data_IF_986327719482
#
_entry.id   IF_986327719482
#
_cell.length_a   1.000
_cell.length_b   1.000
_cell.length_c   1.000
_cell.angle_alpha   90.00
_cell.angle_beta   90.00
_cell.angle_gamma   90.00
#
_symmetry.space_group_name_H-M   'P 1'
#
loop_
_entity.id
_entity.type
_entity.pdbx_description
1 polymer ?
#
# COMPACT_ATOMS: atom_id res chain seq x y z
N UNK A 1 -12.07 -2.57 30.31
CA UNK A 1 -12.87 -1.44 29.39
C UNK A 1 -12.56 -1.26 28.14
N UNK A 2 -13.03 -1.57 27.23
CA UNK A 2 -12.89 -1.21 25.61
C UNK A 2 -11.84 0.24 25.27
N UNK A 3 -10.62 -0.46 24.75
CA UNK A 3 -9.77 1.00 24.45
C UNK A 3 -10.21 0.98 22.94
N UNK A 4 -10.14 2.57 22.49
CA UNK A 4 -10.45 3.19 21.20
C UNK A 4 -8.63 2.78 20.67
N UNK A 5 -8.65 2.32 19.29
CA UNK A 5 -7.65 2.62 18.51
C UNK A 5 -7.59 3.63 17.30
N UNK A 6 -7.18 4.36 17.26
CA UNK A 6 -7.10 5.81 16.42
C UNK A 6 -5.67 5.69 15.57
N UNK A 7 -4.57 4.76 15.57
CA UNK A 7 -3.78 4.43 14.84
C UNK A 7 -3.91 3.88 12.93
N UNK A 8 -3.18 4.55 12.47
CA UNK A 8 -3.39 4.72 11.11
C UNK A 8 -2.97 3.09 10.45
N UNK A 9 -2.19 2.48 11.14
CA UNK A 9 -1.78 0.48 11.39
C UNK A 9 -0.99 0.47 12.00
N UNK A 10 -1.49 -0.72 12.77
CA UNK A 10 -2.26 -1.35 12.41
C UNK A 10 -3.86 -0.53 13.23
N UNK A 11 -4.54 -0.45 12.36
CA UNK A 11 -5.83 -0.08 12.68
C UNK A 11 -6.93 -0.85 13.52
N UNK A 12 -8.08 -0.26 14.04
CA UNK A 12 -9.16 -1.37 14.72
C UNK A 12 -9.39 -1.81 13.26
N UNK A 13 -9.77 -3.27 13.68
CA UNK A 13 -10.73 -4.09 12.90
C UNK A 13 -12.14 -4.00 13.68
N UNK A 14 -13.53 -4.51 12.56
CA UNK A 14 -14.82 -4.47 13.11
C UNK A 14 -14.60 -5.77 13.62
N UNK A 15 -15.10 -5.91 14.88
CA UNK A 15 -15.62 -7.49 15.87
C UNK A 15 -15.34 -8.49 15.56
N UNK A 16 -16.69 -8.70 14.67
CA UNK A 16 -16.89 -9.90 13.38
C UNK A 16 -16.05 -10.37 12.72
N UNK A 17 -15.16 -9.59 12.54
CA UNK A 17 -13.79 -10.24 11.88
C UNK A 17 -12.51 -10.57 12.41
N UNK A 18 -12.37 -10.06 13.72
CA UNK A 18 -11.90 -10.25 14.40
C UNK A 18 -12.41 -12.03 15.10
N UNK A 19 -13.74 -12.22 15.56
CA UNK A 19 -14.29 -13.02 16.33
C UNK A 19 -14.52 -14.46 14.98
N UNK A 20 -14.38 -14.04 13.59
CA UNK A 20 -14.76 -15.21 13.09
C UNK A 20 -13.10 -15.56 12.12
N UNK A 21 -12.24 -14.50 12.18
CA UNK A 21 -10.65 -15.05 12.02
C UNK A 21 -9.73 -16.14 12.87
N UNK A 22 -10.36 -15.76 14.24
CA UNK A 22 -10.07 -16.77 15.76
C UNK A 22 -10.84 -18.04 15.67
N UNK A 23 -11.87 -18.03 15.22
CA UNK A 23 -12.47 -19.57 14.49
C UNK A 23 -11.85 -20.49 13.74
N UNK A 24 -11.52 -19.84 12.48
CA UNK A 24 -10.70 -20.29 11.62
C UNK A 24 -9.37 -20.09 11.82
N UNK A 25 -8.68 -19.85 12.43
CA UNK A 25 -7.40 -20.24 13.22
C UNK A 25 -7.49 -21.51 13.96
N UNK A 26 -8.61 -21.75 14.67
CA UNK A 26 -8.84 -22.98 15.21
C UNK A 26 -9.23 -24.23 14.44
N UNK A 27 -9.61 -24.04 13.79
CA UNK A 27 -10.66 -25.33 12.71
C UNK A 27 -10.89 -24.59 11.19
N UNK A 28 -10.18 -24.10 10.28
CA UNK A 28 -10.42 -23.77 8.95
C UNK A 28 -11.84 -24.51 8.13
N UNK A 29 -12.99 -24.10 8.26
CA UNK A 29 -13.92 -24.77 7.74
C UNK A 29 -14.41 -25.74 8.35
N UNK A 30 -13.99 -26.07 8.79
CA UNK A 30 -14.30 -27.43 9.80
C UNK A 30 -13.12 -28.75 8.84
N UNK A 31 -12.06 -28.80 8.72
CA UNK A 31 -11.55 -29.16 8.23
C UNK A 31 -10.39 -29.97 9.00
N UNK A 32 -10.43 -29.71 10.25
CA UNK A 32 -9.71 -30.45 11.71
C UNK A 32 -8.31 -29.33 11.47
N UNK A 33 -8.17 -28.60 10.57
CA UNK A 33 -6.60 -28.02 10.31
C UNK A 33 -6.98 -26.80 10.84
N UNK A 34 -6.09 -25.88 11.04
CA UNK A 34 -5.99 -24.57 11.43
C UNK A 34 -5.65 -23.98 10.15
N UNK A 35 -5.93 -22.85 10.48
CA UNK A 35 -5.92 -21.73 9.05
C UNK A 35 -4.34 -21.40 8.80
N UNK A 36 -3.54 -21.66 10.09
CA UNK A 36 -2.01 -21.45 9.58
C UNK A 36 -1.19 -22.77 9.37
N UNK A 37 -2.30 -23.70 9.32
CA UNK A 37 -1.67 -24.92 8.73
C UNK A 37 -2.01 -25.55 6.94
N UNK A 38 -2.50 -24.25 6.37
CA UNK A 38 -2.91 -24.33 5.32
C UNK A 38 -2.03 -23.46 4.10
N UNK A 39 -2.06 -23.89 3.12
CA UNK A 39 -1.20 -23.19 2.08
C UNK A 39 -2.30 -22.49 1.83
N UNK A 40 -1.40 -21.49 1.04
CA UNK A 40 -2.94 -20.20 0.75
C UNK A 40 -2.26 -20.63 -0.78
N UNK A 41 -1.79 -21.58 -1.21
CA UNK A 41 -2.28 -22.84 -2.78
C UNK A 41 -3.14 -23.66 -2.54
N UNK A 42 -3.12 -24.16 -1.38
CA UNK A 42 -4.21 -25.33 -1.11
C UNK A 42 -5.60 -24.78 -1.65
N UNK A 43 -6.30 -26.28 -2.50
CA UNK A 43 -7.66 -26.13 -2.66
C UNK A 43 -8.73 -25.42 -2.07
N UNK A 44 -9.16 -25.41 -0.79
CA UNK A 44 -9.74 -25.08 0.35
C UNK A 44 -9.74 -24.27 0.81
N UNK A 45 -8.50 -24.01 0.24
CA UNK A 45 -8.12 -21.84 0.62
C UNK A 45 -8.19 -21.32 -0.61
N UNK A 46 -8.64 -21.80 -1.72
CA UNK A 46 -8.51 -20.80 -3.58
C UNK A 46 -9.94 -20.20 -3.27
N UNK A 47 -10.89 -20.53 -2.74
CA UNK A 47 -12.11 -19.81 -2.77
C UNK A 47 -12.00 -18.63 -1.73
N UNK A 48 -11.15 -18.49 -0.47
CA UNK A 48 -10.94 -17.23 0.10
C UNK A 48 -9.97 -16.17 -1.33
N UNK A 49 -8.96 -16.53 -1.90
CA UNK A 49 -8.42 -15.77 -2.82
C UNK A 49 -9.43 -14.98 -3.37
N UNK A 50 -10.52 -15.93 -4.42
CA UNK A 50 -11.26 -15.73 -5.34
C UNK A 50 -12.10 -14.69 -4.91
N UNK A 51 -13.16 -14.39 -4.00
CA UNK A 51 -13.74 -14.03 -3.55
C UNK A 51 -13.36 -12.31 -2.46
N UNK A 52 -11.66 -12.66 -1.91
CA UNK A 52 -11.31 -11.33 -1.90
C UNK A 52 -10.98 -10.70 -3.17
N UNK A 53 -10.38 -11.51 -3.88
CA UNK A 53 -10.13 -10.38 -5.20
C UNK A 53 -11.72 -9.91 -6.12
N UNK A 54 -12.68 -10.84 -5.76
CA UNK A 54 -13.78 -10.59 -6.39
C UNK A 54 -14.41 -8.49 -5.49
N UNK A 55 -14.26 -9.24 -4.04
CA UNK A 55 -14.48 -7.98 -3.45
C UNK A 55 -13.72 -6.93 -3.16
N UNK A 56 -12.54 -6.90 -3.55
CA UNK A 56 -11.42 -5.67 -4.10
C UNK A 56 -11.73 -4.95 -5.40
N UNK A 57 -12.28 -5.74 -6.43
CA UNK A 57 -12.65 -5.45 -7.92
C UNK A 57 -13.94 -4.64 -7.72
N UNK A 58 -14.82 -5.68 -7.15
CA UNK A 58 -16.24 -4.40 -6.83
C UNK A 58 -15.93 -3.44 -6.05
N UNK A 59 -15.66 -2.84 -4.54
CA UNK A 59 -15.29 -2.55 -3.69
C UNK A 59 -14.46 -1.07 -4.33
N UNK A 60 -13.47 -1.27 -4.56
CA UNK A 60 -12.62 0.04 -6.02
C UNK A 60 -13.04 0.38 -7.35
N UNK A 61 -14.22 -0.26 -7.96
CA UNK A 61 -14.33 -0.10 -9.10
C UNK A 61 -13.75 -0.67 -10.05
N UNK A 62 -12.80 -1.73 -10.13
CA UNK A 62 -11.88 -1.73 -10.89
C UNK A 62 -12.06 -2.26 -12.00
N UNK A 63 -11.73 -1.69 -13.32
CA UNK A 63 -12.36 -2.06 -14.44
C UNK A 63 -11.74 -3.42 -15.11
N UNK A 64 -12.44 -3.59 -16.40
CA UNK A 64 -11.76 -4.63 -17.27
C UNK A 64 -10.59 -4.55 -17.49
N UNK A 65 -9.57 -5.73 -17.54
CA UNK A 65 -7.79 -5.56 -17.94
C UNK A 65 -7.41 -5.24 -16.98
N UNK A 66 -7.55 -5.55 -15.91
CA UNK A 66 -6.98 -4.61 -14.49
C UNK A 66 -6.97 -6.02 -13.57
N UNK A 67 -5.93 -6.44 -13.11
CA UNK A 67 -5.44 -7.62 -12.01
C UNK A 67 -5.10 -7.13 -10.76
N UNK A 68 -5.83 -7.99 -9.91
CA UNK A 68 -5.40 -7.74 -8.28
C UNK A 68 -4.43 -8.66 -8.33
N UNK A 69 -3.38 -8.58 -7.64
CA UNK A 69 -1.95 -9.13 -7.13
C UNK A 69 -1.90 -8.73 -5.72
N UNK A 70 -1.48 -9.96 -4.93
CA UNK A 70 -1.08 -10.22 -3.61
C UNK A 70 0.70 -10.09 -3.30
N UNK A 71 0.79 -9.11 -3.02
CA UNK A 71 2.40 -8.81 -3.02
C UNK A 71 2.90 -8.62 -1.39
N UNK A 72 4.26 -9.11 -1.01
CA UNK A 72 5.01 -9.35 -0.03
C UNK A 72 5.47 -7.95 -0.03
N UNK A 73 6.14 -7.22 1.56
CA UNK A 73 7.03 -6.34 1.76
C UNK A 73 6.33 -5.20 1.24
N UNK A 74 4.81 -4.87 1.77
CA UNK A 74 4.11 -3.66 1.72
C UNK A 74 4.36 -2.51 1.23
N UNK A 75 3.77 -1.31 1.34
CA UNK A 75 4.05 0.05 1.11
C UNK A 75 5.83 0.31 0.48
N UNK A 76 6.84 -0.16 1.62
CA UNK A 76 7.87 0.00 1.36
C UNK A 76 8.90 -0.81 -0.30
N UNK A 77 8.47 -1.81 -0.66
CA UNK A 77 8.40 -2.26 -1.41
C UNK A 77 8.07 -2.17 -3.04
N UNK A 78 6.72 -1.15 -2.45
CA UNK A 78 6.52 -0.88 -3.97
C UNK A 78 7.03 0.77 -4.09
N UNK A 79 8.11 1.38 -2.80
CA UNK A 79 8.92 2.42 -3.38
C UNK A 79 10.17 1.73 -4.45
N UNK A 80 10.79 1.07 -4.47
CA UNK A 80 11.64 -0.04 -4.92
C UNK A 80 10.66 -0.51 -6.39
N UNK A 81 9.58 -1.13 -6.44
CA UNK A 81 8.85 -2.11 -7.35
C UNK A 81 8.43 -0.70 -8.84
N UNK A 82 8.13 0.59 -7.93
CA UNK A 82 7.77 1.99 -9.15
C UNK A 82 8.83 2.36 -9.87
N UNK A 83 10.15 2.77 -9.38
CA UNK A 83 11.26 2.86 -10.26
C UNK A 83 11.66 2.01 -11.15
N UNK A 84 11.62 0.74 -10.20
CA UNK A 84 12.35 -0.62 -11.08
C UNK A 84 11.64 -0.89 -12.43
N UNK A 85 10.54 -0.53 -12.11
CA UNK A 85 9.77 -0.87 -13.55
C UNK A 85 9.58 0.36 -14.22
N UNK A 86 9.61 1.58 -13.68
CA UNK A 86 8.81 3.03 -14.48
C UNK A 86 10.16 3.80 -14.90
N UNK A 87 10.81 3.61 -14.34
CA UNK A 87 12.27 4.59 -14.25
C UNK A 87 12.97 4.44 -15.33
N UNK A 88 12.69 5.28 -16.69
CA UNK A 88 13.32 5.18 -17.63
C UNK A 88 14.66 5.96 -17.98
N UNK A 89 14.73 7.53 -17.42
CA UNK A 89 15.49 8.56 -17.06
C UNK A 89 14.91 9.57 -16.47
N UNK A 90 13.74 9.70 -15.78
CA UNK A 90 14.23 10.65 -14.84
C UNK A 90 12.88 10.64 -14.32
N UNK A 91 12.50 10.67 -12.74
CA UNK A 91 11.23 11.05 -11.91
C UNK A 91 11.11 11.95 -11.29
N UNK A 92 10.05 12.62 -11.35
CA UNK A 92 9.62 13.67 -10.15
C UNK A 92 8.64 13.00 -9.18
N UNK A 93 9.19 14.15 -7.82
CA UNK A 93 8.26 13.28 -6.31
C UNK A 93 7.98 14.89 -6.01
N UNK A 94 7.21 14.83 -4.96
CA UNK A 94 6.50 16.11 -4.19
C UNK A 94 6.93 15.20 -2.68
N UNK A 95 8.04 15.78 -1.99
CA UNK A 95 8.19 15.58 -0.66
C UNK A 95 7.32 16.00 0.33
N UNK A 96 6.57 15.22 0.63
CA UNK A 96 5.28 15.60 1.21
C UNK A 96 5.42 14.84 2.69
N UNK A 97 6.20 14.67 2.99
CA UNK A 97 6.54 13.87 4.45
C UNK A 97 7.07 12.70 4.86
N UNK A 98 7.60 11.81 5.33
CA UNK A 98 8.94 10.69 5.73
C UNK A 98 8.31 9.57 4.75
N UNK A 99 7.26 9.05 4.15
CA UNK A 99 7.26 8.08 3.22
C UNK A 99 7.33 8.52 1.91
N UNK A 100 7.14 10.28 1.63
CA UNK A 100 7.25 10.53 0.68
C UNK A 100 9.14 10.25 0.18
N UNK A 101 9.11 11.25 0.99
CA UNK A 101 11.25 11.20 1.61
C UNK A 101 11.41 9.74 1.29
N UNK A 102 10.98 8.83 1.64
CA UNK A 102 11.67 7.25 1.53
C UNK A 102 11.22 6.93 0.04
N UNK A 103 10.84 7.22 -0.53
CA UNK A 103 9.95 7.15 -1.74
C UNK A 103 10.63 7.75 -2.67
N UNK A 104 11.03 8.74 -2.80
CA UNK A 104 12.29 9.59 -3.21
C UNK A 104 13.92 9.20 -2.78
N UNK A 105 14.18 8.68 -2.03
CA UNK A 105 15.33 8.10 -1.62
C UNK A 105 15.39 6.71 -2.20
N UNK A 106 14.41 5.86 -2.36
CA UNK A 106 14.58 4.38 -3.15
C UNK A 106 14.53 4.63 -4.46
N UNK A 107 14.27 5.83 -5.06
CA UNK A 107 14.32 5.89 -6.61
C UNK A 107 15.35 6.28 -7.19
N UNK A 108 16.38 6.73 -6.30
CA UNK A 108 17.30 7.47 -6.63
C UNK A 108 18.09 6.10 -6.75
N UNK A 109 17.98 4.84 -6.71
CA UNK A 109 18.91 3.44 -6.72
C UNK A 109 18.26 3.06 -8.43
N UNK A 110 17.69 3.97 -8.67
CA UNK A 110 17.66 3.73 -10.26
C UNK A 110 17.55 4.24 -11.18
N UNK A 111 17.71 5.60 -10.74
CA UNK A 111 17.90 6.39 -11.84
C UNK A 111 18.26 8.36 -11.30
N UNK A 112 17.96 9.20 -12.31
CA UNK A 112 17.91 10.77 -12.36
C UNK A 112 16.60 10.76 -11.52
N UNK A 113 16.24 11.68 -9.89
CA UNK A 113 14.95 11.66 -9.38
C UNK A 113 15.24 13.13 -9.24
N UNK A 114 13.95 14.17 -9.29
CA UNK A 114 13.78 15.62 -9.07
C UNK A 114 12.89 15.65 -8.07
N UNK A 115 13.02 16.35 -6.83
CA UNK A 115 12.18 16.87 -6.05
C UNK A 115 11.42 18.05 -6.55
N UNK A 116 10.34 17.80 -7.10
CA UNK A 116 9.28 18.54 -7.59
C UNK A 116 8.98 19.74 -6.76
N UNK A 117 8.32 19.63 -5.73
CA UNK A 117 8.15 20.27 -4.32
C UNK A 117 8.57 19.22 -3.21
N UNK A 118 8.33 20.51 -2.48
CA UNK A 118 8.69 20.54 -1.08
C UNK A 118 8.25 21.16 0.48
N UNK A 119 7.53 20.78 1.36
CA UNK A 119 6.86 21.17 2.54
C UNK A 119 8.13 20.99 3.85
N UNK A 120 9.21 19.88 3.19
CA UNK A 120 10.16 19.85 4.42
C UNK A 120 10.81 20.51 5.46
N UNK A 121 10.76 22.27 5.10
CA UNK A 121 11.18 23.60 5.30
C UNK A 121 9.91 24.00 6.18
N UNK A 122 8.94 23.37 6.20
CA UNK A 122 7.83 23.56 7.49
C UNK A 122 7.33 22.85 7.92
N UNK A 123 7.97 21.69 8.49
CA UNK A 123 7.27 20.68 8.91
C UNK A 123 6.79 19.80 8.48
N UNK A 124 6.29 19.33 6.97
CA UNK A 124 4.83 18.90 6.47
C UNK A 124 3.68 19.68 6.73
N UNK A 125 3.59 20.31 7.32
CA UNK A 125 2.49 21.19 7.93
C UNK A 125 1.17 21.63 6.75
N UNK A 126 1.72 21.57 5.61
CA UNK A 126 0.76 21.49 4.50
C UNK A 126 1.15 20.99 2.76
N UNK A 127 0.42 20.58 2.40
CA UNK A 127 0.63 20.55 0.49
C UNK A 127 1.46 21.72 -0.13
N UNK A 128 2.28 21.87 -0.66
CA UNK A 128 3.11 21.90 -2.08
C UNK A 128 1.92 22.79 -2.74
N UNK A 129 2.41 24.11 -3.13
CA UNK A 129 1.03 24.83 -3.76
C UNK A 129 2.14 25.79 -5.08
N UNK A 130 1.82 26.13 -5.92
CA UNK A 130 2.62 26.71 -7.16
C UNK A 130 3.79 26.18 -7.25
N UNK A 131 3.96 24.67 -7.99
CA UNK A 131 5.17 24.13 -8.64
C UNK A 131 4.67 23.66 -9.94
N UNK A 132 6.07 23.81 -11.12
CA UNK A 132 5.78 23.31 -12.08
C UNK A 132 6.20 21.69 -12.13
N UNK A 133 5.76 20.71 -13.08
CA UNK A 133 5.94 19.54 -13.40
C UNK A 133 7.19 19.73 -14.44
N UNK A 134 7.92 19.03 -14.12
CA UNK A 134 9.00 19.14 -15.79
C UNK A 134 8.20 18.01 -16.81
N UNK A 135 8.61 18.65 -17.73
CA UNK A 135 7.91 17.94 -18.94
C UNK A 135 8.90 16.53 -19.59
N UNK A 136 10.08 16.97 -18.77
CA UNK A 136 10.61 15.65 -19.47
C UNK A 136 10.90 14.13 -18.24
N UNK A 137 10.01 14.03 -17.71
CA UNK A 137 10.05 13.00 -16.47
C UNK A 137 9.01 11.71 -17.01
N UNK A 138 9.42 11.18 -16.35
CA UNK A 138 8.86 9.86 -16.92
C UNK A 138 7.25 9.32 -15.98
N UNK A 139 7.57 9.94 -14.78
CA UNK A 139 6.03 10.02 -14.35
C UNK A 139 6.55 10.69 -12.81
N UNK A 140 5.39 11.23 -12.00
CA UNK A 140 4.92 11.98 -11.10
C UNK A 140 4.96 11.06 -9.67
N UNK A 141 5.82 10.95 -8.25
CA UNK A 141 5.25 10.49 -7.56
C UNK A 141 4.38 11.43 -6.48
N UNK A 142 3.35 11.14 -6.09
CA UNK A 142 2.55 11.70 -4.97
C UNK A 142 2.31 10.23 -4.10
N UNK A 143 2.69 10.94 -2.76
CA UNK A 143 2.37 10.17 -1.54
C UNK A 143 0.81 10.32 -1.03
N UNK A 144 -0.06 9.64 -1.50
CA UNK A 144 -1.46 10.12 -0.77
C UNK A 144 -1.73 10.24 0.69
N UNK A 145 -1.03 9.60 1.53
CA UNK A 145 -1.08 9.39 2.83
C UNK A 145 0.25 9.49 4.00
N UNK A 146 0.68 10.08 4.36
CA UNK A 146 1.78 10.31 5.08
C UNK A 146 1.43 10.53 6.52
N UNK A 147 1.15 9.12 6.74
CA UNK A 147 0.44 8.40 8.43
C UNK A 147 1.12 9.02 8.83
N UNK A 148 2.89 9.82 9.83
CA UNK A 148 3.04 10.37 10.79
C UNK A 148 2.87 11.85 10.79
N UNK A 149 2.38 12.67 9.38
CA UNK A 149 1.78 14.02 9.69
C UNK A 149 0.75 14.79 9.91
N UNK A 150 0.15 13.45 8.63
CA UNK A 150 -1.13 13.83 8.81
C UNK A 150 -2.25 13.73 7.71
#
# INVERSE_FOLDING_TARGET
>A
MKKFNFNAGPSILPREVIENTAKQILDFNGSGLSLMEISHRAKDFQPVVDETTALIKELLDIPEGYSVIFLGGGASLQFMQIPANFLIKKAGYLNTGTWAKKALKEAKHFGEVVEVASTAGDNYTHLPHNFTIPADIDYLHVTSNNTIYG
#
